data_IF_967760762720
#
_entry.id   IF_967760762720
#
_cell.length_a   1.000
_cell.length_b   1.000
_cell.length_c   1.000
_cell.angle_alpha   90.00
_cell.angle_beta   90.00
_cell.angle_gamma   90.00
#
_symmetry.space_group_name_H-M   'P 1'
#
loop_
_entity.id
_entity.type
_entity.pdbx_description
1 polymer ?
#
# COMPACT_ATOMS: atom_id res chain seq x y z
N UNK A 1 -13.72 21.50 -5.81
CA UNK A 1 -13.26 20.04 -5.06
C UNK A 1 -12.19 20.35 -5.05
N UNK A 2 -11.55 20.13 -3.49
CA UNK A 2 -10.07 20.15 -3.14
C UNK A 2 -9.87 18.66 -3.87
N UNK A 3 -8.00 18.56 -4.14
CA UNK A 3 -7.41 17.41 -4.99
C UNK A 3 -6.61 17.13 -3.95
N UNK A 4 -7.28 15.85 -2.90
CA UNK A 4 -6.03 15.15 -2.53
C UNK A 4 -4.45 14.05 -3.05
N UNK A 5 -3.76 14.00 -2.24
CA UNK A 5 -2.36 13.98 -3.34
C UNK A 5 -1.54 12.62 -2.21
N UNK A 6 -1.41 11.39 -2.30
CA UNK A 6 -0.91 10.50 -1.61
C UNK A 6 -0.02 9.92 -2.60
N UNK A 7 1.26 9.13 -1.84
CA UNK A 7 2.16 8.68 -2.43
C UNK A 7 2.09 7.31 -2.43
N UNK A 8 2.29 6.65 -3.52
CA UNK A 8 2.57 5.23 -4.16
C UNK A 8 4.16 4.44 -3.98
N UNK A 9 4.43 4.34 -2.86
CA UNK A 9 6.20 3.99 -3.39
C UNK A 9 6.41 1.94 -3.37
N UNK A 10 7.11 1.44 -4.27
CA UNK A 10 7.28 0.66 -4.71
C UNK A 10 8.61 0.11 -3.80
N UNK A 11 8.70 -0.49 -2.60
CA UNK A 11 10.19 -0.71 -1.90
C UNK A 11 10.64 -1.90 -2.72
N UNK A 12 10.38 -3.11 -2.62
CA UNK A 12 10.85 -4.33 -3.48
C UNK A 12 9.99 -4.80 -4.53
N UNK A 13 10.37 -6.48 -5.31
CA UNK A 13 9.82 -7.12 -5.46
C UNK A 13 10.25 -8.08 -5.22
N UNK A 14 10.00 -9.31 -4.70
CA UNK A 14 11.05 -10.72 -4.05
C UNK A 14 9.99 -11.87 -4.18
N UNK A 15 10.59 -12.99 -4.36
CA UNK A 15 10.51 -14.61 -4.45
C UNK A 15 10.51 -14.16 -6.06
N UNK A 16 10.98 -13.79 -6.78
CA UNK A 16 11.36 -13.81 -8.14
C UNK A 16 11.63 -15.34 -8.60
N UNK A 17 10.78 -15.93 -9.74
CA UNK A 17 11.35 -17.21 -10.44
C UNK A 17 12.61 -16.56 -11.11
N UNK A 18 13.61 -17.68 -11.05
CA UNK A 18 14.90 -17.63 -11.46
C UNK A 18 14.99 -17.11 -12.96
N UNK A 19 14.23 -17.85 -13.77
CA UNK A 19 13.42 -17.62 -14.86
C UNK A 19 13.64 -16.25 -15.74
N UNK A 20 13.42 -15.34 -14.66
CA UNK A 20 12.81 -13.93 -14.72
C UNK A 20 14.08 -13.00 -15.14
N UNK A 21 14.95 -13.85 -14.07
CA UNK A 21 16.88 -13.65 -13.86
C UNK A 21 17.70 -13.69 -15.32
N UNK A 22 17.23 -14.72 -16.16
CA UNK A 22 17.70 -15.38 -17.09
C UNK A 22 17.30 -14.81 -18.42
N UNK A 23 16.10 -13.83 -18.58
CA UNK A 23 15.35 -13.30 -19.87
C UNK A 23 16.71 -12.53 -20.49
N UNK A 24 16.92 -12.28 -21.69
CA UNK A 24 17.84 -11.77 -22.39
C UNK A 24 17.40 -10.13 -22.37
N UNK A 25 18.03 -9.16 -21.63
CA UNK A 25 17.75 -7.93 -21.12
C UNK A 25 18.16 -7.05 -22.41
N UNK A 26 18.09 -7.92 -23.73
CA UNK A 26 18.28 -6.66 -24.69
C UNK A 26 17.65 -7.05 -25.48
N UNK A 27 16.89 -8.16 -25.56
CA UNK A 27 15.56 -8.55 -26.52
C UNK A 27 14.12 -8.38 -25.68
N UNK A 28 14.23 -8.90 -23.77
CA UNK A 28 12.92 -8.15 -23.69
C UNK A 28 13.25 -7.40 -22.19
N UNK A 29 11.90 -6.86 -21.64
CA UNK A 29 11.84 -5.69 -21.20
C UNK A 29 10.64 -5.94 -19.52
N UNK A 30 10.47 -6.07 -18.40
CA UNK A 30 10.01 -6.60 -17.80
C UNK A 30 9.20 -4.81 -17.12
N UNK A 31 8.20 -5.09 -16.67
CA UNK A 31 7.44 -4.04 -16.22
C UNK A 31 6.50 -4.28 -15.06
N UNK A 32 6.95 -3.19 -13.73
CA UNK A 32 5.93 -3.74 -12.61
C UNK A 32 4.60 -2.63 -13.14
N UNK A 33 3.28 -3.18 -13.27
CA UNK A 33 2.29 -2.01 -13.72
C UNK A 33 1.61 -2.14 -12.34
N UNK A 34 0.72 -0.85 -11.89
CA UNK A 34 0.05 -0.46 -10.77
C UNK A 34 -1.52 0.31 -11.25
N UNK A 35 -2.56 -0.45 -10.62
CA UNK A 35 -3.51 0.30 -11.34
C UNK A 35 -4.21 0.53 -10.27
N UNK A 36 -4.26 2.13 -9.52
CA UNK A 36 -4.89 2.57 -8.33
C UNK A 36 -6.70 2.37 -8.96
N UNK A 37 -7.39 2.75 -8.07
CA UNK A 37 -8.79 2.99 -8.29
C UNK A 37 -9.56 3.69 -6.73
N UNK A 38 -10.29 4.73 -7.07
CA UNK A 38 -10.37 5.58 -5.71
C UNK A 38 -12.18 4.99 -5.59
N UNK A 39 -12.34 4.57 -4.93
CA UNK A 39 -13.85 3.77 -3.69
C UNK A 39 -14.32 5.39 -3.15
N UNK A 40 -15.54 5.60 -3.24
CA UNK A 40 -15.94 6.69 -2.63
C UNK A 40 -17.02 5.88 -1.90
N UNK A 41 -17.60 6.22 -0.71
CA UNK A 41 -18.64 5.18 0.15
C UNK A 41 -19.17 6.72 1.12
N UNK A 42 -20.53 6.45 0.72
CA UNK A 42 -21.25 6.98 1.74
C UNK A 42 -22.09 6.10 2.59
N UNK A 43 -21.86 5.85 4.14
CA UNK A 43 -22.73 5.35 4.98
C UNK A 43 -22.74 3.91 4.82
N UNK A 44 -20.99 3.51 4.46
CA UNK A 44 -20.97 2.26 4.15
C UNK A 44 -20.93 1.54 2.42
N UNK A 45 -21.81 2.63 1.40
CA UNK A 45 -22.24 1.90 -0.02
C UNK A 45 -21.96 2.81 -0.56
N UNK A 46 -21.06 1.95 -1.34
CA UNK A 46 -19.92 2.64 -2.62
C UNK A 46 -20.77 3.74 -3.69
N UNK A 47 -20.81 5.31 -3.83
CA UNK A 47 -21.27 5.47 -4.78
C UNK A 47 -21.13 6.38 -5.77
N UNK A 48 -19.14 5.56 -5.68
CA UNK A 48 -18.58 6.22 -6.66
C UNK A 48 -17.27 5.46 -7.00
N UNK A 49 -16.63 5.30 -8.06
CA UNK A 49 -15.03 5.08 -8.67
C UNK A 49 -14.77 5.44 -9.67
N UNK A 50 -13.47 5.63 -9.31
CA UNK A 50 -12.65 6.64 -9.95
C UNK A 50 -11.51 5.57 -10.26
N UNK A 51 -11.26 5.78 -11.31
CA UNK A 51 -9.73 5.06 -12.17
C UNK A 51 -8.48 6.12 -12.47
N UNK A 52 -7.49 5.90 -11.75
CA UNK A 52 -6.39 7.02 -11.68
C UNK A 52 -5.23 7.07 -12.90
N UNK A 53 -5.61 5.90 -13.51
CA UNK A 53 -4.73 5.55 -14.66
C UNK A 53 -3.93 4.54 -14.54
N UNK A 54 -3.08 3.37 -15.16
CA UNK A 54 -1.92 2.92 -15.37
C UNK A 54 -1.31 3.41 -15.16
N UNK A 55 0.09 3.15 -14.04
CA UNK A 55 1.31 3.24 -13.42
C UNK A 55 2.46 2.15 -14.05
N UNK A 56 3.45 2.89 -14.59
CA UNK A 56 4.28 1.63 -15.38
C UNK A 56 5.74 1.81 -14.93
N UNK A 57 6.58 0.58 -14.12
CA UNK A 57 7.76 0.86 -13.77
C UNK A 57 8.43 -0.19 -14.66
N UNK A 58 9.15 0.00 -15.41
CA UNK A 58 10.29 -1.02 -16.40
C UNK A 58 11.42 -1.31 -15.40
N UNK A 59 11.74 -2.22 -15.62
CA UNK A 59 13.18 -2.86 -14.95
C UNK A 59 13.49 -4.08 -15.95
N UNK A 60 14.79 -3.97 -15.90
CA UNK A 60 15.92 -5.59 -16.39
C UNK A 60 15.53 -6.76 -15.96
N UNK A 61 15.91 -7.76 -16.05
CA UNK A 61 16.53 -8.72 -15.59
C UNK A 61 17.99 -8.79 -14.99
N UNK A 62 18.43 -8.18 -15.75
CA UNK A 62 20.15 -7.49 -15.18
C UNK A 62 19.78 -7.08 -13.71
N UNK A 63 18.51 -6.52 -12.93
CA UNK A 63 18.92 -5.78 -11.81
C UNK A 63 18.13 -6.61 -10.84
N UNK A 64 17.78 -7.83 -11.34
CA UNK A 64 17.11 -9.22 -10.26
C UNK A 64 18.56 -9.72 -9.53
N UNK A 65 18.43 -9.41 -8.28
CA UNK A 65 19.60 -9.73 -7.42
C UNK A 65 19.27 -11.13 -6.95
N UNK A 66 20.37 -11.99 -7.07
CA UNK A 66 20.12 -13.08 -5.59
C UNK A 66 20.57 -12.45 -4.36
N UNK A 67 20.24 -12.75 -3.46
CA UNK A 67 20.29 -12.35 -2.21
C UNK A 67 19.65 -13.33 -0.91
N UNK A 68 20.17 -13.96 0.16
CA UNK A 68 19.36 -14.65 1.35
C UNK A 68 18.53 -15.84 0.37
N UNK A 69 19.39 -16.37 -0.46
CA UNK A 69 18.03 -17.64 -1.42
C UNK A 69 17.14 -17.32 -2.31
N UNK A 70 16.88 -15.73 -2.30
CA UNK A 70 15.65 -15.46 -3.03
C UNK A 70 16.10 -14.64 -4.03
N UNK A 71 14.97 -14.46 -4.95
CA UNK A 71 15.67 -13.22 -5.99
C UNK A 71 14.94 -12.07 -6.07
N UNK A 72 15.65 -11.34 -6.22
CA UNK A 72 14.93 -9.56 -5.66
C UNK A 72 15.16 -8.56 -6.28
N UNK A 73 14.38 -7.70 -6.40
CA UNK A 73 14.61 -6.50 -7.06
C UNK A 73 14.49 -5.09 -5.63
N UNK A 74 15.53 -4.86 -5.38
CA UNK A 74 15.26 -3.96 -4.03
C UNK A 74 15.31 -2.50 -4.60
N UNK A 75 14.27 -1.70 -4.40
CA UNK A 75 14.12 -0.33 -4.65
C UNK A 75 13.99 0.35 -4.40
N UNK A 76 14.54 -0.25 -2.80
CA UNK A 76 14.49 0.79 -1.31
C UNK A 76 15.67 1.56 -1.04
N UNK A 77 16.69 1.19 -1.75
CA UNK A 77 18.28 1.61 -1.79
C UNK A 77 17.93 2.74 -3.04
N UNK A 78 17.26 3.01 -3.73
CA UNK A 78 17.36 4.39 -4.59
C UNK A 78 17.47 5.66 -3.89
N UNK A 79 17.61 6.26 -3.11
CA UNK A 79 18.19 7.35 -2.98
C UNK A 79 18.00 8.42 -4.49
N UNK A 80 17.23 8.52 -4.95
CA UNK A 80 17.81 9.40 -6.07
C UNK A 80 16.49 10.90 -6.19
N UNK A 81 16.72 11.90 -5.72
CA UNK A 81 16.31 13.14 -5.79
C UNK A 81 16.10 13.69 -7.46
N UNK A 82 17.05 12.73 -8.43
CA UNK A 82 17.16 13.28 -9.57
C UNK A 82 16.99 11.60 -10.52
N UNK A 83 16.14 11.61 -10.89
CA UNK A 83 16.17 9.97 -11.95
C UNK A 83 15.75 10.89 -13.27
N UNK A 84 17.25 11.20 -13.70
CA UNK A 84 17.18 11.62 -15.84
C UNK A 84 16.32 10.97 -16.31
N UNK A 85 15.94 12.65 -17.20
CA UNK A 85 14.36 11.61 -17.75
C UNK A 85 14.99 11.88 -19.35
N UNK A 86 15.98 10.72 -19.64
CA UNK A 86 16.44 10.20 -20.47
C UNK A 86 16.63 8.40 -20.90
N UNK A 87 15.08 8.09 -20.63
CA UNK A 87 14.43 6.77 -21.53
C UNK A 87 13.27 7.30 -22.27
N UNK A 88 13.59 8.48 -23.10
CA UNK A 88 12.49 8.00 -24.27
C UNK A 88 12.05 6.96 -24.85
N UNK A 89 11.23 5.97 -24.67
CA UNK A 89 10.47 4.88 -24.65
C UNK A 89 9.49 5.40 -25.88
N UNK A 90 9.46 5.37 -26.73
CA UNK A 90 8.72 5.65 -28.18
C UNK A 90 7.20 5.96 -27.26
N UNK A 91 6.63 6.49 -27.09
CA UNK A 91 5.10 6.50 -26.96
C UNK A 91 4.05 6.23 -27.21
N UNK A 92 4.07 4.58 -27.11
CA UNK A 92 3.13 3.81 -27.76
C UNK A 92 1.97 4.06 -27.16
N UNK A 93 0.86 4.72 -28.12
CA UNK A 93 -0.49 4.79 -28.46
C UNK A 93 -1.03 3.47 -27.97
N UNK A 94 -2.03 3.72 -26.89
CA UNK A 94 -3.07 2.45 -26.71
C UNK A 94 -3.60 2.12 -28.19
N UNK A 95 -3.47 1.54 -29.15
CA UNK A 95 -4.68 0.83 -29.76
C UNK A 95 -5.11 -0.12 -29.31
N UNK A 96 -5.87 -0.30 -28.59
CA UNK A 96 -6.66 -1.23 -27.56
C UNK A 96 -6.06 -2.31 -27.11
N UNK A 97 -5.79 -1.67 -25.83
CA UNK A 97 -5.69 -2.47 -24.19
C UNK A 97 -7.27 -3.29 -24.53
N UNK A 98 -7.41 -4.76 -24.52
CA UNK A 98 -8.72 -5.48 -24.06
C UNK A 98 -8.79 -5.64 -23.00
N UNK A 99 -8.13 -4.57 -21.60
CA UNK A 99 -7.98 -4.67 -20.74
C UNK A 99 -9.81 -4.15 -20.23
N UNK A 100 -10.75 -5.22 -19.84
CA UNK A 100 -11.58 -5.37 -18.65
C UNK A 100 -11.72 -4.68 -17.65
N UNK A 101 -12.43 -3.42 -17.27
CA UNK A 101 -12.43 -2.75 -16.28
C UNK A 101 -12.21 -3.76 -14.75
N UNK A 102 -11.37 -4.05 -14.05
CA UNK A 102 -11.68 -5.33 -12.81
C UNK A 102 -11.98 -3.95 -12.04
N UNK A 103 -13.29 -4.87 -11.27
CA UNK A 103 -13.59 -4.07 -10.04
C UNK A 103 -13.82 -5.20 -9.05
N UNK A 104 -13.40 -4.45 -7.92
CA UNK A 104 -13.64 -5.29 -6.39
C UNK A 104 -14.70 -5.39 -6.38
N UNK A 105 -15.60 -6.52 -6.59
CA UNK A 105 -17.18 -7.44 -5.74
C UNK A 105 -16.72 -7.93 -5.01
N UNK A 106 -16.99 -7.28 -3.91
CA UNK A 106 -17.35 -8.18 -2.56
C UNK A 106 -18.35 -9.00 -3.28
N UNK A 107 -18.23 -10.40 -2.86
CA UNK A 107 -19.28 -11.58 -3.25
C UNK A 107 -20.57 -10.93 -2.55
N UNK A 108 -21.82 -11.41 -3.44
CA UNK A 108 -22.93 -11.17 -3.09
C UNK A 108 -23.85 -10.02 -3.77
N UNK A 109 -24.50 -9.83 -4.71
CA UNK A 109 -25.84 -9.54 -5.29
C UNK A 109 -26.05 -9.22 -6.73
N UNK A 110 -26.34 -10.26 -7.14
CA UNK A 110 -27.21 -10.76 -8.70
C UNK A 110 -28.40 -9.51 -8.53
N UNK A 111 -27.81 -8.48 -8.77
CA UNK A 111 -29.45 -7.11 -9.34
C UNK A 111 -29.20 -7.26 -11.17
N UNK A 112 -29.55 -8.10 -11.27
CA UNK A 112 -29.56 -7.91 -13.33
C UNK A 112 -30.59 -6.95 -13.14
N UNK A 113 -30.76 -5.28 -13.80
CA UNK A 113 -31.38 -4.55 -14.14
C UNK A 113 -30.26 -4.31 -15.11
N UNK A 114 -30.60 -4.26 -16.63
CA UNK A 114 -30.67 -3.49 -17.60
C UNK A 114 -30.88 -2.15 -17.69
N UNK A 115 -30.02 -1.51 -17.92
CA UNK A 115 -30.35 -0.18 -18.89
C UNK A 115 -29.61 0.56 -19.81
N UNK A 116 -29.80 0.59 -21.08
CA UNK A 116 -29.10 0.62 -22.27
C UNK A 116 -28.79 2.15 -22.39
N UNK A 117 -27.86 1.96 -23.13
CA UNK A 117 -27.54 3.37 -24.03
C UNK A 117 -26.48 4.19 -23.55
N UNK A 118 -25.14 4.62 -24.91
CA UNK A 118 -24.72 5.70 -24.57
C UNK A 118 -23.48 5.99 -24.08
N UNK A 119 -22.54 5.26 -24.21
CA UNK A 119 -21.37 6.47 -24.23
C UNK A 119 -19.97 5.72 -24.47
N UNK A 120 -18.98 5.50 -25.52
CA UNK A 120 -18.27 5.28 -26.64
C UNK A 120 -17.33 6.41 -26.19
N UNK A 121 -16.94 5.88 -24.66
CA UNK A 121 -15.87 7.11 -24.15
C UNK A 121 -14.27 6.33 -23.97
N UNK A 122 -13.46 6.41 -25.62
CA UNK A 122 -12.37 6.09 -25.48
C UNK A 122 -11.32 6.80 -23.73
N UNK A 123 -11.60 5.99 -23.27
CA UNK A 123 -10.47 5.96 -21.78
C UNK A 123 -8.91 5.68 -22.69
N UNK A 124 -8.61 6.36 -23.73
CA UNK A 124 -6.91 5.69 -23.81
C UNK A 124 -6.62 6.14 -22.18
N UNK A 125 -5.96 5.05 -21.44
CA UNK A 125 -5.71 5.02 -20.00
C UNK A 125 -4.11 5.23 -20.37
N UNK A 126 -3.57 6.81 -20.46
CA UNK A 126 -2.55 7.01 -20.41
C UNK A 126 -2.03 6.21 -19.00
N UNK A 127 -1.02 5.53 -19.88
CA UNK A 127 0.19 4.93 -19.56
C UNK A 127 1.32 6.01 -18.55
N UNK A 128 1.23 6.47 -17.47
CA UNK A 128 1.99 7.17 -16.74
C UNK A 128 3.70 6.39 -16.22
N UNK A 129 5.06 6.56 -16.56
CA UNK A 129 6.19 6.09 -16.40
C UNK A 129 6.13 6.35 -15.08
N UNK A 130 6.62 5.48 -14.22
CA UNK A 130 7.10 6.08 -12.98
C UNK A 130 8.63 6.46 -13.23
N UNK A 131 8.63 7.49 -12.32
CA UNK A 131 10.54 7.95 -12.44
C UNK A 131 10.82 7.43 -10.83
N UNK A 132 11.78 6.58 -10.67
CA UNK A 132 12.12 6.25 -9.67
C UNK A 132 11.33 4.93 -9.35
N UNK A 133 10.99 5.09 -7.39
CA UNK A 133 9.97 3.85 -7.17
C UNK A 133 8.81 4.66 -6.42
N UNK A 134 7.93 5.86 -7.04
CA UNK A 134 7.07 6.09 -6.62
C UNK A 134 6.27 7.19 -7.34
N UNK A 135 4.58 6.85 -7.25
CA UNK A 135 3.63 7.70 -7.84
C UNK A 135 3.15 8.40 -7.36
N UNK A 136 2.63 9.50 -8.00
CA UNK A 136 1.62 10.32 -6.93
C UNK A 136 0.14 10.16 -7.50
N UNK A 137 -0.53 10.14 -6.54
CA UNK A 137 -2.14 9.65 -6.78
C UNK A 137 -2.87 11.15 -6.25
N UNK A 138 -3.52 11.54 -7.62
CA UNK A 138 -3.93 12.61 -7.27
C UNK A 138 -5.24 11.95 -7.49
N UNK A 139 -6.39 12.58 -6.65
CA UNK A 139 -7.79 12.70 -6.44
C UNK A 139 -8.74 13.44 -5.66
N UNK A 140 -10.13 13.71 -6.09
CA UNK A 140 -11.29 14.86 -5.57
C UNK A 140 -11.41 14.41 -4.66
N UNK A 141 -11.32 15.05 -3.44
CA UNK A 141 -11.75 15.00 -2.00
C UNK A 141 -13.49 15.35 -2.11
N UNK A 142 -14.03 14.88 -1.57
CA UNK A 142 -15.64 15.26 -1.13
C UNK A 142 -15.88 15.17 -0.04
N UNK A 143 -16.36 16.42 0.94
CA UNK A 143 -16.72 16.14 2.24
C UNK A 143 -17.55 15.43 2.92
N UNK A 144 -17.93 14.35 3.70
CA UNK A 144 -18.89 13.34 4.06
C UNK A 144 -18.78 12.22 3.26
N UNK A 145 -17.87 11.44 2.47
CA UNK A 145 -17.50 10.24 2.24
C UNK A 145 -16.30 9.74 2.74
N UNK A 146 -16.14 8.59 2.65
CA UNK A 146 -15.35 7.78 3.04
C UNK A 146 -14.53 7.49 1.66
N UNK A 147 -13.44 7.19 1.60
CA UNK A 147 -12.46 7.48 0.87
C UNK A 147 -11.29 5.79 0.67
N UNK A 148 -11.82 4.80 0.06
CA UNK A 148 -10.69 4.19 -0.15
C UNK A 148 -9.75 3.66 -1.56
N UNK A 149 -8.49 3.12 -1.06
CA UNK A 149 -7.74 3.37 -2.49
C UNK A 149 -7.64 1.61 -2.77
N UNK A 150 -8.22 1.14 -3.84
CA UNK A 150 -7.58 -0.20 -4.21
C UNK A 150 -6.60 0.07 -5.35
N UNK A 151 -5.81 -0.91 -4.96
CA UNK A 151 -4.62 -1.02 -6.19
C UNK A 151 -4.19 -2.27 -6.44
N UNK A 152 -4.75 -2.34 -7.86
CA UNK A 152 -4.09 -3.98 -8.31
C UNK A 152 -2.49 -3.78 -8.77
N UNK A 153 -1.57 -4.57 -8.72
CA UNK A 153 -0.05 -4.59 -8.56
C UNK A 153 -0.17 -5.93 -9.74
N UNK A 154 1.18 -6.35 -10.72
CA UNK A 154 1.49 -7.32 -11.73
C UNK A 154 2.29 -7.11 -12.21
N UNK A 155 3.41 -7.89 -12.97
CA UNK A 155 4.21 -7.93 -13.46
C UNK A 155 4.17 -8.17 -15.20
N UNK A 156 4.52 -8.01 -16.07
CA UNK A 156 4.11 -7.90 -17.85
C UNK A 156 5.57 -7.86 -18.42
N UNK A 157 5.79 -8.90 -19.29
CA UNK A 157 6.61 -9.00 -19.99
C UNK A 157 6.73 -8.35 -21.54
N UNK A 158 7.24 -7.61 -21.75
CA UNK A 158 7.73 -6.88 -23.28
C UNK A 158 9.11 -7.19 -23.89
N UNK A 159 8.82 -7.46 -25.03
CA UNK A 159 9.84 -7.64 -26.26
C UNK A 159 10.06 -6.43 -26.60
N UNK A 160 11.58 -6.18 -26.65
CA UNK A 160 12.11 -5.17 -27.33
C UNK A 160 12.13 -4.76 -28.48
N UNK A 161 10.92 -4.02 -29.42
CA UNK A 161 10.78 -3.51 -30.67
C UNK A 161 9.34 -4.43 -31.18
N UNK A 162 8.72 -4.76 -29.89
CA UNK A 162 7.45 -5.27 -30.68
C UNK A 162 6.30 -5.02 -29.95
N UNK A 163 5.31 -4.88 -30.22
CA UNK A 163 3.98 -4.60 -29.61
C UNK A 163 3.48 -5.42 -28.49
N UNK A 164 3.94 -6.65 -28.70
CA UNK A 164 3.34 -8.11 -28.08
C UNK A 164 3.59 -7.89 -26.67
N UNK A 165 2.34 -7.09 -25.71
CA UNK A 165 2.74 -7.36 -24.49
C UNK A 165 2.31 -8.70 -23.41
N UNK A 166 2.07 -9.36 -23.06
CA UNK A 166 2.28 -10.51 -21.88
C UNK A 166 2.33 -9.97 -20.87
N UNK A 167 1.30 -10.56 -20.20
CA UNK A 167 1.26 -10.12 -18.31
C UNK A 167 1.94 -11.69 -17.64
N UNK A 168 2.95 -11.34 -16.82
CA UNK A 168 3.15 -12.51 -16.23
C UNK A 168 2.37 -12.92 -14.98
N UNK A 169 1.36 -12.04 -14.40
CA UNK A 169 0.85 -12.45 -13.96
C UNK A 169 -0.85 -12.27 -13.55
N UNK A 170 -1.02 -11.68 -14.71
CA UNK A 170 -2.75 -11.83 -15.29
C UNK A 170 -2.80 -12.98 -16.19
N UNK A 171 -3.71 -14.08 -15.84
CA UNK A 171 -4.38 -15.00 -16.95
C UNK A 171 -4.94 -14.30 -17.97
N UNK A 172 -5.34 -15.13 -19.38
CA UNK A 172 -6.25 -14.80 -20.60
C UNK A 172 -7.61 -13.85 -19.86
N UNK A 173 -8.07 -14.75 -19.19
CA UNK A 173 -9.42 -14.64 -18.42
C UNK A 173 -9.21 -13.61 -17.25
N UNK A 174 -9.51 -12.54 -17.35
CA UNK A 174 -9.97 -11.36 -16.68
C UNK A 174 -11.11 -10.95 -15.44
N UNK A 175 -12.07 -11.88 -15.93
CA UNK A 175 -13.10 -11.76 -15.48
C UNK A 175 -14.00 -12.45 -13.92
N UNK A 176 -12.23 -12.86 -13.57
CA UNK A 176 -12.38 -13.61 -12.19
C UNK A 176 -11.51 -13.42 -11.76
N UNK A 177 -11.10 -12.69 -10.34
CA UNK A 177 -10.39 -12.23 -9.52
C UNK A 177 -8.87 -12.35 -9.93
N UNK A 178 -8.12 -11.51 -10.57
CA UNK A 178 -6.89 -12.01 -11.78
C UNK A 178 -5.81 -13.07 -10.54
N UNK A 179 -6.27 -14.29 -11.95
CA UNK A 179 -5.20 -15.10 -11.36
C UNK A 179 -4.02 -14.70 -11.49
N UNK A 180 -3.34 -14.14 -10.39
CA UNK A 180 -1.85 -14.14 -10.29
C UNK A 180 -1.66 -12.52 -9.67
N UNK A 181 -2.24 -11.64 -10.10
CA UNK A 181 -2.14 -10.23 -10.05
C UNK A 181 -2.32 -9.93 -8.16
N UNK A 182 -1.73 -9.29 -7.86
CA UNK A 182 -1.94 -8.43 -6.12
C UNK A 182 -2.86 -7.36 -5.89
N UNK A 183 -3.55 -7.57 -5.18
CA UNK A 183 -4.40 -6.63 -4.80
C UNK A 183 -4.10 -5.79 -3.48
N UNK A 184 -4.37 -4.77 -2.87
CA UNK A 184 -4.23 -4.28 -1.45
C UNK A 184 -5.48 -3.15 -1.28
N UNK A 185 -5.85 -2.83 -0.45
CA UNK A 185 -6.73 -1.45 -0.16
C UNK A 185 -6.03 -0.97 0.56
N UNK A 186 -6.38 0.25 0.90
CA UNK A 186 -6.18 0.94 2.38
C UNK A 186 -7.20 2.21 2.12
N UNK A 187 -7.53 2.33 3.55
CA UNK A 187 -8.25 3.68 4.02
C UNK A 187 -7.39 5.21 3.54
N UNK A 188 -8.10 6.08 2.94
CA UNK A 188 -6.93 7.16 2.98
C UNK A 188 -7.11 7.51 4.72
N UNK A 189 -7.75 7.86 5.43
CA UNK A 189 -7.99 7.76 6.88
C UNK A 189 -6.50 7.30 7.48
N UNK A 190 -6.58 5.77 7.10
CA UNK A 190 -5.47 4.90 7.47
C UNK A 190 -4.24 5.70 6.98
N UNK A 191 -4.24 6.12 6.39
CA UNK A 191 -2.74 6.54 5.99
C UNK A 191 -2.95 8.42 6.51
N UNK A 192 -3.68 9.30 6.94
CA UNK A 192 -3.43 10.08 7.46
C UNK A 192 -3.41 9.99 8.72
N UNK A 193 -3.63 8.97 9.53
CA UNK A 193 -3.57 8.38 10.69
C UNK A 193 -2.42 7.62 11.25
N UNK A 194 -1.51 7.20 10.43
CA UNK A 194 -0.24 6.45 10.17
C UNK A 194 0.89 6.91 9.61
N UNK A 195 0.42 7.91 8.45
CA UNK A 195 1.09 8.90 7.78
C UNK A 195 2.04 7.86 6.93
N UNK A 196 2.41 6.36 7.20
CA UNK A 196 2.55 5.78 6.04
C UNK A 196 2.24 4.30 6.13
N UNK A 197 1.40 3.61 5.28
CA UNK A 197 0.94 2.11 6.04
C UNK A 197 1.57 1.26 4.27
N UNK A 198 2.43 0.70 5.18
CA UNK A 198 3.04 -0.77 4.39
C UNK A 198 2.20 -1.71 3.95
N UNK A 199 2.13 -2.41 2.82
CA UNK A 199 1.85 -3.74 2.30
C UNK A 199 2.64 -4.64 1.68
N UNK A 200 2.11 -5.45 1.91
CA UNK A 200 2.97 -7.27 1.35
C UNK A 200 2.05 -7.79 0.66
N UNK A 201 2.39 -7.69 -0.84
CA UNK A 201 1.26 -8.38 -1.99
C UNK A 201 1.79 -9.37 -2.00
N UNK A 202 1.13 -10.65 -2.51
CA UNK A 202 1.52 -12.33 -3.14
C UNK A 202 1.16 -11.49 -4.57
N UNK A 203 2.10 -11.96 -5.65
CA UNK A 203 1.33 -12.25 -6.80
C UNK A 203 2.09 -14.05 -7.72
N UNK A 204 1.43 -14.41 -8.79
CA UNK A 204 2.14 -15.70 -9.47
C UNK A 204 3.61 -16.10 -9.24
N UNK A 205 4.19 -14.86 -9.19
CA UNK A 205 5.63 -14.48 -9.94
C UNK A 205 6.20 -14.27 -8.63
N UNK A 206 5.76 -14.22 -7.34
CA UNK A 206 6.56 -13.69 -5.54
C UNK A 206 5.71 -12.75 -5.25
N UNK A 207 6.45 -11.31 -4.72
CA UNK A 207 5.71 -10.53 -4.48
C UNK A 207 5.72 -9.32 -4.26
N UNK A 208 5.29 -8.20 -3.80
CA UNK A 208 5.78 -6.70 -3.44
C UNK A 208 5.38 -6.12 -2.47
N UNK A 209 6.39 -5.78 -1.98
CA UNK A 209 6.35 -4.63 -0.97
C UNK A 209 5.85 -3.22 -1.43
N UNK A 210 5.01 -2.58 -1.18
CA UNK A 210 4.82 -1.16 -1.79
C UNK A 210 4.22 -0.17 -0.08
N UNK A 211 4.72 0.79 0.17
CA UNK A 211 3.51 1.74 1.17
C UNK A 211 2.81 2.89 0.34
N UNK A 212 1.89 3.48 0.72
CA UNK A 212 1.04 4.65 0.78
C UNK A 212 1.30 5.47 1.62
N UNK A 213 1.41 6.98 1.52
CA UNK A 213 2.16 7.62 2.54
C UNK A 213 1.30 8.99 2.40
N UNK A 214 1.52 9.84 3.07
CA UNK A 214 0.96 11.59 2.96
C UNK A 214 2.24 11.85 2.20
N UNK A 215 1.63 13.00 1.40
CA UNK A 215 2.16 13.80 -0.17
C UNK A 215 3.07 14.92 1.17
N UNK A 216 4.76 15.02 0.80
CA UNK A 216 5.80 15.44 1.59
C UNK A 216 5.17 16.73 0.92
N UNK A 217 4.63 17.52 -0.07
CA UNK A 217 4.38 18.40 -0.72
C UNK A 217 2.62 18.97 0.09
N UNK A 218 2.13 18.49 0.55
CA UNK A 218 0.94 18.92 0.95
C UNK A 218 0.78 20.20 1.78
N UNK A 219 -0.31 20.96 1.70
CA UNK A 219 -0.18 22.53 2.76
C UNK A 219 0.40 22.26 3.98
N UNK A 220 1.09 23.09 4.40
CA UNK A 220 1.79 23.54 5.54
C UNK A 220 0.62 23.79 6.76
N UNK A 221 -0.04 24.33 6.76
CA UNK A 221 -1.04 24.63 7.59
C UNK A 221 -2.19 23.43 7.77
N UNK A 222 -2.63 22.31 6.61
CA UNK A 222 -3.09 21.29 6.51
C UNK A 222 -2.44 19.93 7.24
N UNK A 223 -1.06 20.31 6.69
CA UNK A 223 0.19 19.26 7.56
C UNK A 223 0.53 19.63 9.12
N UNK A 224 -0.10 20.43 10.05
CA UNK A 224 -0.07 21.35 11.01
C UNK A 224 -1.28 20.54 12.14
N UNK A 225 -2.08 20.58 11.09
CA UNK A 225 -3.70 20.92 11.44
C UNK A 225 -3.23 19.53 12.03
N UNK A 226 -3.34 18.68 10.97
CA UNK A 226 -3.10 16.81 11.10
C UNK A 226 -2.10 16.51 12.28
N UNK A 227 -0.95 16.87 12.32
CA UNK A 227 -0.20 16.65 13.40
C UNK A 227 -0.36 17.19 14.45
N UNK A 228 -1.15 17.77 15.08
CA UNK A 228 -1.87 18.74 16.28
C UNK A 228 -2.64 17.84 16.33
N UNK A 229 -3.48 17.50 15.39
CA UNK A 229 -5.02 16.05 16.13
C UNK A 229 -4.67 15.26 16.81
N UNK A 230 -3.26 14.52 15.58
CA UNK A 230 -2.89 13.11 16.41
C UNK A 230 -2.07 13.61 17.42
N UNK A 231 -1.48 14.99 18.08
CA UNK A 231 -0.72 15.14 19.22
C UNK A 231 -2.02 15.29 20.44
N UNK A 232 -3.27 15.84 20.06
CA UNK A 232 -4.09 15.56 21.01
C UNK A 232 -5.09 14.69 21.27
N UNK A 233 -4.74 13.30 20.15
CA UNK A 233 -4.92 12.06 19.96
C UNK A 233 -4.85 11.16 21.04
N UNK A 234 -3.21 11.45 20.79
CA UNK A 234 -1.94 10.65 21.90
C UNK A 234 -2.13 10.93 23.18
N UNK A 235 -2.56 12.40 23.80
CA UNK A 235 -2.66 12.61 25.00
C UNK A 235 -4.24 12.42 25.42
N UNK A 236 -4.92 11.93 24.78
CA UNK A 236 -6.28 11.81 25.47
C UNK A 236 -5.95 10.44 25.78
N UNK A 237 -5.32 9.79 24.88
CA UNK A 237 -5.06 7.91 25.14
C UNK A 237 -4.54 7.68 25.98
N UNK A 238 -3.36 8.53 26.33
CA UNK A 238 -2.24 8.30 26.99
C UNK A 238 -1.89 9.01 28.21
N UNK A 239 -3.11 9.66 28.85
CA UNK A 239 -2.70 10.55 29.78
C UNK A 239 -2.03 11.87 29.64
N UNK A 240 -1.58 12.41 30.98
CA UNK A 240 -0.49 13.47 30.87
C UNK A 240 0.67 13.03 30.69
N UNK A 241 1.24 13.03 29.20
CA UNK A 241 2.23 13.20 29.14
C UNK A 241 3.19 14.26 28.88
N UNK A 242 3.88 14.74 29.64
CA UNK A 242 4.40 15.92 29.61
C UNK A 242 5.25 16.16 28.68
N UNK A 243 6.19 15.13 28.22
CA UNK A 243 7.03 15.12 26.74
C UNK A 243 6.02 15.68 25.95
N UNK A 244 5.50 14.76 25.57
CA UNK A 244 4.40 15.13 24.01
C UNK A 244 3.56 16.66 24.37
N UNK A 245 2.94 17.08 25.22
CA UNK A 245 2.66 18.29 25.83
C UNK A 245 3.34 18.90 25.13
N UNK A 246 4.84 19.38 26.35
CA UNK A 246 5.64 20.30 25.74
C UNK A 246 6.40 20.24 23.54
N UNK A 247 5.77 18.90 23.16
CA UNK A 247 6.54 19.17 22.02
C UNK A 247 6.10 20.37 20.82
N UNK A 248 6.89 21.61 20.55
CA UNK A 248 6.39 22.23 19.91
C UNK A 248 6.30 21.53 17.77
N UNK A 249 4.99 21.17 17.84
CA UNK A 249 5.25 20.63 16.42
C UNK A 249 5.30 21.99 15.41
N UNK A 250 4.94 23.13 15.45
CA UNK A 250 5.55 23.70 14.61
C UNK A 250 6.46 24.51 14.37
N UNK A 251 7.54 24.31 15.50
CA UNK A 251 8.77 24.64 15.47
C UNK A 251 9.56 23.39 14.75
N UNK A 252 9.51 22.19 15.22
CA UNK A 252 9.64 21.61 14.23
C UNK A 252 9.63 21.20 12.74
N UNK A 253 8.17 21.55 12.08
CA UNK A 253 7.84 22.00 10.92
C UNK A 253 9.08 23.60 10.38
N UNK A 254 9.08 24.16 11.17
CA UNK A 254 9.70 25.26 10.68
C UNK A 254 11.12 24.61 10.54
N UNK A 255 12.05 23.52 11.43
CA UNK A 255 13.08 23.39 11.27
C UNK A 255 13.44 22.39 9.82
N UNK A 256 12.48 21.70 9.21
CA UNK A 256 12.48 21.09 8.14
C UNK A 256 12.06 19.83 8.41
N UNK A 257 11.79 19.39 9.30
CA UNK A 257 11.05 17.88 9.87
C UNK A 257 9.88 17.49 8.52
N UNK A 258 9.71 16.57 7.91
CA UNK A 258 8.29 16.16 7.53
C UNK A 258 7.38 15.61 8.02
N UNK A 259 5.96 15.34 7.67
CA UNK A 259 5.11 14.85 8.81
C UNK A 259 5.14 13.41 9.26
N UNK A 260 6.16 12.67 8.56
CA UNK A 260 6.30 11.48 8.91
C UNK A 260 7.05 11.18 10.13
N UNK A 261 7.98 12.36 10.48
CA UNK A 261 9.52 11.78 10.97
C UNK A 261 9.02 12.72 12.56
N UNK A 262 7.87 13.76 12.09
CA UNK A 262 7.34 14.64 13.49
C UNK A 262 6.21 13.26 14.07
N UNK A 263 5.84 12.56 13.29
CA UNK A 263 4.56 11.94 13.75
C UNK A 263 5.31 10.47 14.37
N UNK A 264 6.88 9.62 13.98
CA UNK A 264 7.26 9.04 14.50
C UNK A 264 7.97 9.04 16.02
N UNK A 265 8.76 10.70 16.01
CA UNK A 265 8.79 11.22 17.15
C UNK A 265 7.50 11.12 18.14
N UNK A 266 6.70 12.21 17.88
CA UNK A 266 5.20 11.80 18.61
C UNK A 266 5.20 10.02 19.25
N UNK A 267 5.60 9.31 18.13
CA UNK A 267 4.80 8.07 19.04
C UNK A 267 6.31 7.47 19.88
N UNK A 268 6.99 7.08 19.34
CA UNK A 268 8.41 7.03 20.17
C UNK A 268 8.10 7.68 21.50
N UNK A 269 7.75 8.64 22.12
CA UNK A 269 7.52 9.58 23.09
C UNK A 269 6.14 8.55 23.85
N UNK A 270 5.23 8.26 22.86
CA UNK A 270 4.39 8.09 23.88
C UNK A 270 4.37 6.13 23.86
N UNK A 271 5.15 5.58 23.09
CA UNK A 271 5.83 3.77 23.08
C UNK A 271 6.65 3.62 22.95
N UNK A 272 7.93 3.88 23.94
CA UNK A 272 9.26 3.83 23.24
C UNK A 272 9.89 2.41 22.61
N UNK A 273 9.41 1.53 23.25
CA UNK A 273 9.37 0.03 22.99
C UNK A 273 8.43 -0.43 21.50
N UNK A 274 7.88 0.69 20.82
CA UNK A 274 6.79 0.07 19.42
C UNK A 274 7.91 -0.54 18.48
N UNK A 275 8.44 -0.39 18.22
CA UNK A 275 9.50 -0.88 17.29
C UNK A 275 10.42 -2.30 17.58
N UNK A 276 10.48 -2.48 19.06
CA UNK A 276 11.22 -3.31 19.34
C UNK A 276 9.85 -4.60 19.74
N UNK A 277 8.74 -4.02 20.13
CA UNK A 277 7.73 -4.75 19.97
C UNK A 277 7.30 -5.61 18.92
N UNK A 278 7.21 -4.69 17.72
CA UNK A 278 6.87 -4.92 16.38
C UNK A 278 7.94 -6.16 15.79
N UNK A 279 8.96 -5.90 16.12
CA UNK A 279 10.45 -6.71 15.41
C UNK A 279 10.23 -8.30 16.54
N UNK A 280 10.02 -7.85 17.30
CA UNK A 280 9.94 -9.35 18.29
C UNK A 280 8.94 -10.26 18.04
N UNK A 281 7.71 -9.76 17.95
CA UNK A 281 6.45 -10.34 17.27
C UNK A 281 6.06 -10.80 16.44
N UNK A 282 7.08 -10.30 14.91
CA UNK A 282 7.27 -10.64 13.76
C UNK A 282 8.77 -12.15 13.75
N UNK A 283 9.57 -11.90 14.92
CA UNK A 283 10.31 -12.83 15.09
C UNK A 283 9.43 -13.94 15.32
N UNK A 284 8.38 -13.85 16.60
CA UNK A 284 7.54 -14.93 17.27
C UNK A 284 6.77 -15.59 15.93
N UNK A 285 6.17 -15.06 15.51
CA UNK A 285 5.37 -15.41 14.26
C UNK A 285 5.93 -16.49 13.02
N UNK A 286 7.51 -16.37 12.85
CA UNK A 286 8.25 -16.80 12.31
C UNK A 286 9.38 -17.62 12.64
N UNK A 287 9.67 -18.16 13.49
CA UNK A 287 10.57 -18.78 14.46
C UNK A 287 11.63 -19.69 13.69
N UNK A 288 11.30 -20.09 12.86
CA UNK A 288 12.00 -20.89 12.02
C UNK A 288 12.56 -20.00 10.59
N UNK A 289 12.27 -19.06 9.87
CA UNK A 289 12.66 -17.88 9.05
C UNK A 289 13.48 -17.03 9.98
N UNK A 290 14.11 -16.01 8.80
CA UNK A 290 15.47 -15.11 9.35
C UNK A 290 16.72 -15.79 10.11
N UNK A 291 17.81 -14.76 9.59
CA UNK A 291 19.27 -15.26 10.06
C UNK A 291 19.22 -14.81 11.70
N UNK A 292 20.32 -15.36 12.41
CA UNK A 292 20.61 -14.83 13.78
C UNK A 292 20.80 -13.60 14.50
N UNK A 293 21.46 -12.99 13.27
CA UNK A 293 21.14 -11.33 13.27
C UNK A 293 19.67 -10.81 13.68
N UNK A 294 18.28 -11.16 13.81
CA UNK A 294 17.41 -10.47 13.69
C UNK A 294 17.40 -10.97 14.97
N UNK A 295 17.76 -11.95 15.36
CA UNK A 295 17.35 -12.82 16.91
C UNK A 295 18.10 -11.52 18.18
N UNK A 296 18.66 -10.81 17.38
CA UNK A 296 19.86 -9.20 18.35
C UNK A 296 18.80 -7.72 17.86
N UNK A 297 17.02 -8.00 18.03
CA UNK A 297 16.53 -6.73 17.71
C UNK A 297 17.07 -5.69 18.49
N UNK A 298 17.62 -5.59 19.53
CA UNK A 298 17.88 -4.36 20.45
C UNK A 298 19.21 -3.90 19.16
N UNK A 299 20.04 -4.35 19.43
CA UNK A 299 21.22 -4.02 18.44
C UNK A 299 20.87 -3.62 17.21
N UNK A 300 19.88 -4.33 16.50
CA UNK A 300 19.53 -3.90 14.71
C UNK A 300 18.83 -2.60 15.69
N UNK A 301 18.25 -2.53 16.29
CA UNK A 301 17.07 -1.27 16.81
C UNK A 301 18.26 0.19 16.36
N UNK A 302 18.90 0.06 17.33
CA UNK A 302 20.21 0.91 17.34
C UNK A 302 20.92 1.43 16.28
N UNK A 303 21.53 0.07 15.84
CA UNK A 303 21.90 0.32 14.05
C UNK A 303 20.66 1.19 13.13
N UNK A 304 19.70 0.93 13.34
CA UNK A 304 18.81 1.60 12.57
C UNK A 304 18.11 2.37 13.19
N UNK A 305 18.55 3.85 14.24
CA UNK A 305 17.91 4.08 15.09
C UNK A 305 17.29 5.86 13.90
N UNK A 306 16.47 6.49 13.76
CA UNK A 306 15.95 7.10 12.76
C UNK A 306 15.27 6.41 11.44
N UNK A 307 15.62 5.19 11.47
CA UNK A 307 15.34 4.29 10.65
C UNK A 307 14.50 3.37 10.46
N UNK A 308 14.21 3.11 11.67
CA UNK A 308 13.61 1.94 12.32
C UNK A 308 12.04 1.34 11.16
N UNK A 309 11.40 2.28 10.49
CA UNK A 309 10.78 1.53 9.39
C UNK A 309 11.28 1.35 8.19
N UNK A 310 12.39 1.36 7.98
CA UNK A 310 13.12 0.87 6.83
C UNK A 310 13.76 -0.93 7.41
N UNK A 311 13.84 -0.05 8.84
CA UNK A 311 14.12 -1.98 9.45
C UNK A 311 13.05 -3.06 9.61
N UNK A 312 11.98 -2.53 9.45
CA UNK A 312 10.88 -3.13 9.50
C UNK A 312 10.26 -4.16 8.15
N UNK A 313 10.44 -2.63 6.86
CA UNK A 313 10.72 -3.43 5.57
C UNK A 313 11.59 -4.30 5.22
N UNK A 314 12.97 -4.35 5.85
CA UNK A 314 14.07 -5.16 5.70
C UNK A 314 13.43 -6.63 6.49
N UNK A 315 12.74 -6.42 7.78
CA UNK A 315 12.45 -7.47 8.42
C UNK A 315 11.61 -8.45 7.62
N UNK A 316 10.09 -7.40 7.34
CA UNK A 316 9.15 -7.94 6.35
C UNK A 316 9.31 -8.94 4.95
N UNK A 317 10.67 -8.48 4.22
CA UNK A 317 11.21 -9.31 3.52
C UNK A 317 12.22 -10.48 3.69
N UNK A 318 13.25 -10.46 4.87
CA UNK A 318 13.67 -11.64 5.20
C UNK A 318 12.91 -12.66 5.92
N UNK A 319 11.72 -12.60 6.88
CA UNK A 319 11.52 -12.86 7.76
C UNK A 319 10.09 -13.52 7.41
N UNK A 320 9.23 -12.29 6.92
CA UNK A 320 7.92 -12.87 6.08
C UNK A 320 7.03 -11.58 7.05
N UNK A 321 6.14 -11.21 6.35
CA UNK A 321 4.65 -10.62 6.68
C UNK A 321 4.22 -10.09 7.81
N UNK A 322 4.46 -8.83 8.41
CA UNK A 322 4.15 -8.62 10.22
C UNK A 322 2.22 -8.88 9.52
N UNK A 323 1.53 -8.68 10.79
CA UNK A 323 0.08 -9.10 10.36
C UNK A 323 -0.43 -7.89 9.85
N UNK A 324 0.18 -6.66 10.31
CA UNK A 324 0.03 -5.07 9.94
C UNK A 324 0.08 -4.93 8.15
N UNK A 325 1.00 -5.84 7.86
CA UNK A 325 1.44 -5.24 6.34
C UNK A 325 0.26 -6.38 5.60
N UNK A 326 -0.42 -6.84 5.95
CA UNK A 326 -1.94 -7.32 5.26
C UNK A 326 -3.11 -6.55 5.74
N UNK A 327 -3.82 -6.18 4.84
CA UNK A 327 -5.21 -5.56 5.07
C UNK A 327 -5.93 -6.22 6.56
N UNK A 328 -6.35 -5.37 7.22
CA UNK A 328 -6.75 -5.78 8.43
C UNK A 328 -8.23 -6.08 8.00
N UNK A 329 -8.83 -5.82 6.44
CA UNK A 329 -9.78 -5.91 5.68
C UNK A 329 -9.88 -7.51 5.32
N UNK A 330 -8.15 -7.44 4.54
CA UNK A 330 -8.37 -8.93 3.91
C UNK A 330 -8.42 -9.80 5.17
N UNK A 331 -7.76 -9.63 6.32
CA UNK A 331 -7.52 -10.59 7.14
C UNK A 331 -8.58 -10.95 8.03
N UNK A 332 -9.73 -9.81 7.89
CA UNK A 332 -11.00 -9.97 8.29
C UNK A 332 -11.63 -11.03 7.23
N UNK A 333 -11.77 -10.77 6.21
CA UNK A 333 -12.37 -11.18 4.97
C UNK A 333 -11.86 -13.14 5.01
N UNK A 334 -10.73 -13.51 5.18
CA UNK A 334 -9.97 -14.64 5.31
C UNK A 334 -10.48 -15.24 6.66
N UNK A 335 -10.42 -14.79 7.87
CA UNK A 335 -11.25 -15.06 9.30
C UNK A 335 -12.48 -15.75 8.94
N UNK A 336 -13.54 -14.59 8.63
CA UNK A 336 -14.45 -14.95 8.24
C UNK A 336 -14.92 -16.34 7.16
N UNK A 337 -14.10 -15.92 6.02
CA UNK A 337 -14.08 -17.40 5.33
C UNK A 337 -13.79 -18.26 5.93
N UNK A 338 -12.53 -18.83 6.89
CA UNK A 338 -12.29 -19.53 8.13
C UNK A 338 -13.00 -20.31 8.23
N UNK A 339 -14.04 -19.68 9.34
CA UNK A 339 -15.15 -19.70 10.37
C UNK A 339 -16.86 -19.74 9.93
N UNK A 340 -16.67 -19.49 8.72
CA UNK A 340 -17.99 -19.65 8.02
C UNK A 340 -18.73 -18.34 8.30
N UNK A 341 -18.45 -17.03 9.10
CA UNK A 341 -19.07 -16.03 9.44
C UNK A 341 -19.87 -15.42 8.54
N UNK A 342 -20.90 -14.89 8.61
CA UNK A 342 -21.92 -14.11 8.15
C UNK A 342 -21.66 -12.68 8.49
N UNK A 343 -21.81 -11.61 7.73
CA UNK A 343 -21.91 -10.42 7.91
C UNK A 343 -22.49 -10.22 9.08
N UNK A 344 -24.20 -10.75 9.40
CA UNK A 344 -24.24 -10.30 10.53
C UNK A 344 -24.23 -10.77 11.99
N UNK A 345 -23.17 -11.90 11.74
CA UNK A 345 -22.78 -12.43 13.11
C UNK A 345 -21.48 -11.78 13.23
N UNK A 346 -20.76 -11.45 12.42
CA UNK A 346 -19.48 -10.31 12.85
C UNK A 346 -20.34 -8.78 13.39
N UNK A 347 -21.16 -8.00 12.93
CA UNK A 347 -21.87 -7.35 13.05
C UNK A 347 -22.31 -7.56 14.62
N UNK A 348 -23.23 -8.23 15.09
CA UNK A 348 -23.80 -8.59 16.31
C UNK A 348 -22.81 -8.88 17.47
N UNK A 349 -21.35 -9.33 16.73
CA UNK A 349 -20.48 -9.49 18.01
C UNK A 349 -19.44 -8.35 18.12
N UNK A 350 -19.23 -7.58 16.99
CA UNK A 350 -18.65 -6.07 17.64
C UNK A 350 -19.21 -4.98 17.54
N UNK A 351 -20.95 -5.19 17.90
CA UNK A 351 -21.78 -4.28 18.29
C UNK A 351 -21.52 -3.85 19.58
N UNK A 352 -21.47 -4.51 20.30
CA UNK A 352 -20.95 -4.21 22.16
C UNK A 352 -20.15 -3.62 22.32
N UNK A 353 -19.05 -3.72 21.23
CA UNK A 353 -17.61 -3.03 21.73
C UNK A 353 -17.12 -1.52 20.98
N UNK A 354 -17.85 -1.84 19.65
CA UNK A 354 -17.50 -1.04 18.60
C UNK A 354 -18.91 0.16 18.59
N UNK A 355 -19.95 -0.02 19.43
CA UNK A 355 -21.03 0.71 19.00
C UNK A 355 -21.64 0.93 17.86
N UNK A 356 -22.78 1.74 17.87
CA UNK A 356 -22.91 2.72 16.08
C UNK A 356 -21.83 2.70 15.37
N UNK A 357 -21.16 3.42 15.80
CA UNK A 357 -19.79 3.54 14.64
C UNK A 357 -19.17 2.46 13.88
N UNK A 358 -19.74 1.18 13.92
CA UNK A 358 -18.83 -0.22 13.58
C UNK A 358 -18.97 0.17 11.99
N UNK A 359 -19.44 0.39 11.20
CA UNK A 359 -18.96 0.61 9.96
C UNK A 359 -18.07 1.32 9.38
N UNK A 360 -17.95 2.25 10.19
CA UNK A 360 -16.83 3.82 9.89
C UNK A 360 -15.69 3.25 10.01
N UNK A 361 -15.89 2.33 11.84
CA UNK A 361 -14.60 1.18 12.39
C UNK A 361 -14.38 0.41 11.05
N UNK A 362 -14.87 -0.17 10.64
CA UNK A 362 -14.72 -1.31 9.93
C UNK A 362 -13.81 -0.89 8.79
N UNK A 363 -14.21 0.13 8.06
CA UNK A 363 -13.94 0.93 6.92
C UNK A 363 -12.18 1.67 7.38
N UNK A 364 -12.66 2.34 8.61
CA UNK A 364 -11.27 3.57 8.61
C UNK A 364 -10.15 2.57 9.90
N UNK A 365 -10.43 1.61 10.56
CA UNK A 365 -9.62 1.11 11.35
C UNK A 365 -10.08 -0.27 11.91
N UNK A 366 -10.01 -0.84 10.42
CA UNK A 366 -10.37 -2.59 10.69
C UNK A 366 -9.55 -3.16 11.99
N UNK A 367 -8.24 -2.87 12.29
CA UNK A 367 -7.37 -3.41 13.14
C UNK A 367 -7.55 -3.70 14.43
N UNK A 368 -9.00 -2.64 14.84
CA UNK A 368 -9.83 -2.82 16.16
C UNK A 368 -9.95 -3.79 16.66
N UNK A 369 -10.67 -4.27 15.44
CA UNK A 369 -11.20 -5.94 15.24
C UNK A 369 -10.18 -7.09 15.98
N UNK A 370 -8.87 -6.83 15.41
CA UNK A 370 -8.06 -7.50 15.98
C UNK A 370 -7.19 -7.73 17.26
N UNK A 371 -7.57 -6.06 18.00
CA UNK A 371 -7.08 -5.66 19.18
C UNK A 371 -8.19 -6.09 20.12
N UNK A 372 -9.62 -6.29 19.70
CA UNK A 372 -10.30 -7.32 20.77
C UNK A 372 -10.45 -8.43 20.85
N UNK A 373 -9.83 -9.11 19.67
CA UNK A 373 -10.12 -10.67 19.74
C UNK A 373 -8.85 -11.14 20.62
#
# INVERSE_FOLDING_TARGET
MPIEQVILTIHAIYDLPREMQQLDPRREQLELFVQPVVNYNYRGRRVKLLPLGESVMPFSSSSILFKRERFILDLGNVTTPYASPKCTLPSISPRTSPWRRWYPTAGGETNEEDDSDNETSNNDTKRNMIHGNQVLLQYPCTLGLSTTLDVMVGVRQHRIGSFVLRCITVGQSADTHSDGAGFFSVAIEEVRKKKTVTRVVGLSVGGVILSVSVNPNDDKESVLGRLIGDKNRNLASCGNNQALEKLDVAAMLLEGFSEVEIYQHMRLIVDPDYYLRRLENLIALYPAQGSEEWRQSGVLLQKYASREEELMRRANLEIGPECSSVSARHRLLAYRYKYHLSDQSVRECLQSVLGEEIHETLVTEPEVVFELL
#
